data_IF_902593143459
#
_entry.id   IF_902593143459
#
_cell.length_a   1.000
_cell.length_b   1.000
_cell.length_c   1.000
_cell.angle_alpha   90.00
_cell.angle_beta   90.00
_cell.angle_gamma   90.00
#
_symmetry.space_group_name_H-M   'P 1'
#
loop_
_entity.id
_entity.type
_entity.pdbx_description
1 polymer ?
#
# COMPACT_ATOMS: atom_id res chain seq x y z
N UNK A 1 -66.94 -17.39 49.93
CA UNK A 1 -65.49 -17.70 49.92
C UNK A 1 -65.43 -18.48 48.38
N UNK A 2 -64.81 -18.19 47.97
CA UNK A 2 -63.07 -17.88 47.54
C UNK A 2 -62.76 -17.20 46.11
N UNK A 3 -61.97 -16.37 46.43
CA UNK A 3 -60.99 -15.69 45.38
C UNK A 3 -60.44 -16.06 44.18
N UNK A 4 -60.94 -14.44 43.66
CA UNK A 4 -60.02 -14.54 42.01
C UNK A 4 -58.73 -14.42 41.80
N UNK A 5 -57.87 -14.90 40.80
CA UNK A 5 -56.24 -15.16 40.62
C UNK A 5 -56.24 -14.60 39.68
N UNK A 6 -55.00 -13.29 39.55
CA UNK A 6 -54.51 -12.69 38.89
C UNK A 6 -53.14 -13.25 38.28
N UNK A 7 -53.08 -13.58 36.53
CA UNK A 7 -51.92 -13.42 35.98
C UNK A 7 -51.09 -12.53 36.16
N UNK A 8 -49.66 -12.61 36.54
CA UNK A 8 -48.51 -11.52 36.12
C UNK A 8 -47.99 -12.08 35.34
N UNK A 9 -48.39 -11.62 33.68
CA UNK A 9 -47.05 -11.83 32.65
C UNK A 9 -46.08 -11.16 33.02
N UNK A 10 -44.71 -12.05 33.27
CA UNK A 10 -42.87 -11.61 33.28
C UNK A 10 -42.80 -10.60 32.12
N UNK A 11 -42.46 -9.35 32.69
CA UNK A 11 -41.64 -8.70 31.19
C UNK A 11 -40.53 -9.03 31.40
N UNK A 12 -39.73 -9.65 29.88
CA UNK A 12 -38.22 -9.75 30.27
C UNK A 12 -37.36 -8.70 29.63
N UNK A 13 -36.67 -8.31 30.15
CA UNK A 13 -35.60 -7.59 30.51
C UNK A 13 -35.05 -7.24 28.42
N UNK A 14 -35.50 -7.00 27.69
CA UNK A 14 -34.84 -7.08 26.34
C UNK A 14 -34.11 -5.84 26.34
N UNK A 15 -34.23 -4.69 27.18
CA UNK A 15 -33.48 -2.93 26.65
C UNK A 15 -32.41 -3.22 27.26
N UNK A 16 -32.13 -3.58 28.65
CA UNK A 16 -30.75 -3.44 29.25
C UNK A 16 -29.51 -4.30 28.87
N UNK A 17 -29.83 -5.68 28.31
CA UNK A 17 -28.31 -5.70 27.78
C UNK A 17 -28.50 -5.30 26.73
N UNK A 18 -29.69 -4.65 25.43
CA UNK A 18 -28.17 -4.20 24.27
C UNK A 18 -27.97 -2.91 24.68
N UNK A 19 -28.16 -2.18 25.52
CA UNK A 19 -27.25 -0.82 26.42
C UNK A 19 -26.25 -1.16 26.64
N UNK A 20 -25.27 -2.16 27.97
CA UNK A 20 -25.12 -2.57 28.29
C UNK A 20 -24.07 -3.04 27.19
N UNK A 21 -24.38 -4.02 25.77
CA UNK A 21 -23.17 -4.29 24.84
C UNK A 21 -22.80 -3.06 24.15
N UNK A 22 -23.68 -2.24 24.13
CA UNK A 22 -23.39 -1.00 23.01
C UNK A 22 -22.18 -0.10 24.04
N UNK A 23 -22.54 0.13 25.37
CA UNK A 23 -21.62 0.88 25.99
C UNK A 23 -20.24 0.25 26.56
N UNK A 24 -20.07 -1.06 26.69
CA UNK A 24 -18.61 -2.07 26.53
C UNK A 24 -18.28 -2.42 25.19
N UNK A 25 -18.79 -1.92 23.73
CA UNK A 25 -18.49 -1.89 22.81
C UNK A 25 -17.67 -0.46 22.23
N UNK A 26 -18.30 0.75 22.88
CA UNK A 26 -18.01 1.64 22.83
C UNK A 26 -16.48 2.11 23.56
N UNK A 27 -16.65 1.53 24.52
CA UNK A 27 -15.63 1.02 25.68
C UNK A 27 -14.27 0.90 25.42
N UNK A 28 -14.70 -0.09 24.42
CA UNK A 28 -13.49 -1.13 23.68
C UNK A 28 -12.70 -0.50 22.56
N UNK A 29 -13.16 0.25 21.68
CA UNK A 29 -12.82 0.90 20.15
C UNK A 29 -12.44 2.06 21.45
N UNK A 30 -12.46 2.74 22.36
CA UNK A 30 -12.00 3.79 22.94
C UNK A 30 -10.74 3.17 23.41
N UNK A 31 -10.69 2.28 23.91
CA UNK A 31 -9.40 1.79 24.50
C UNK A 31 -8.28 1.40 23.14
N UNK A 32 -8.78 0.86 22.01
CA UNK A 32 -8.41 0.43 20.89
C UNK A 32 -7.67 1.45 20.30
N UNK A 33 -8.20 3.21 20.34
CA UNK A 33 -7.34 3.83 19.27
C UNK A 33 -6.77 4.63 20.90
N UNK A 34 -6.39 4.73 21.90
CA UNK A 34 -6.14 4.65 22.41
C UNK A 34 -4.44 4.15 22.35
N UNK A 35 -4.28 2.87 22.46
CA UNK A 35 -2.96 2.26 22.24
C UNK A 35 -2.77 2.55 21.04
N UNK A 36 -3.35 2.45 19.78
CA UNK A 36 -2.63 3.30 18.68
C UNK A 36 -1.94 4.08 18.86
N UNK A 37 -2.94 5.04 19.27
CA UNK A 37 -1.99 6.49 19.27
C UNK A 37 -0.90 6.63 20.64
N UNK A 38 -0.50 5.62 21.66
CA UNK A 38 -0.19 5.69 22.15
C UNK A 38 1.59 4.57 21.51
N UNK A 39 1.11 3.86 20.40
CA UNK A 39 1.93 3.12 19.74
C UNK A 39 2.84 4.12 18.38
N UNK A 40 1.70 5.43 17.88
CA UNK A 40 2.59 6.18 16.97
C UNK A 40 3.62 7.00 18.36
N UNK A 41 2.89 7.32 19.09
CA UNK A 41 3.72 8.53 19.68
C UNK A 41 4.97 7.51 20.24
N UNK A 42 5.49 6.38 20.34
CA UNK A 42 6.81 5.26 20.81
C UNK A 42 7.46 6.10 19.62
N UNK A 43 7.42 5.91 18.00
CA UNK A 43 7.83 6.58 17.14
C UNK A 43 7.82 7.72 16.87
N UNK A 44 6.89 8.72 16.90
CA UNK A 44 7.05 9.84 16.48
C UNK A 44 8.01 10.69 17.44
N UNK A 45 8.96 11.83 16.25
CA UNK A 45 9.46 12.83 16.94
C UNK A 45 9.00 13.78 17.39
N UNK A 46 8.98 14.30 18.69
CA UNK A 46 7.99 15.07 19.93
C UNK A 46 8.41 16.43 18.93
N UNK A 47 9.48 16.70 18.03
CA UNK A 47 9.85 18.29 17.23
C UNK A 47 8.71 18.43 16.66
N UNK A 48 8.56 17.15 15.50
CA UNK A 48 7.90 17.15 14.09
C UNK A 48 6.26 16.96 14.48
N UNK A 49 6.01 16.23 15.65
CA UNK A 49 4.80 15.38 15.94
C UNK A 49 4.53 14.32 14.82
N UNK A 50 5.31 13.58 13.73
CA UNK A 50 5.08 13.15 13.21
C UNK A 50 6.18 11.80 13.49
N UNK A 51 5.89 11.17 12.99
CA UNK A 51 6.58 9.83 12.35
C UNK A 51 7.57 10.19 11.44
N UNK A 52 8.95 10.33 11.42
CA UNK A 52 9.80 10.85 10.67
C UNK A 52 10.42 9.61 9.82
N UNK A 53 11.73 9.64 8.95
CA UNK A 53 12.53 8.60 8.73
C UNK A 53 12.90 7.64 9.37
N UNK A 54 13.78 8.22 10.74
CA UNK A 54 14.26 7.91 11.84
C UNK A 54 13.20 6.73 12.96
N UNK A 55 11.72 7.55 12.71
CA UNK A 55 10.86 6.49 13.56
C UNK A 55 10.76 5.58 12.57
N UNK A 56 10.40 5.59 11.56
CA UNK A 56 10.06 4.42 10.37
C UNK A 56 11.13 3.25 10.40
N UNK A 57 12.21 3.70 10.50
CA UNK A 57 13.43 2.86 10.65
C UNK A 57 13.47 2.00 12.00
N UNK A 58 13.10 2.86 12.83
CA UNK A 58 12.44 1.96 14.45
C UNK A 58 11.77 1.17 14.16
N UNK A 59 10.30 1.32 13.69
CA UNK A 59 9.19 0.41 13.61
C UNK A 59 9.92 -0.46 13.11
N UNK A 60 10.21 -0.61 11.13
CA UNK A 60 10.73 -1.39 10.67
C UNK A 60 11.91 -2.73 11.56
N UNK A 61 12.51 -2.35 12.54
CA UNK A 61 13.19 -2.60 13.41
C UNK A 61 12.33 -3.64 14.61
N UNK A 62 11.44 -3.26 14.90
CA UNK A 62 10.50 -3.94 15.63
C UNK A 62 9.28 -4.82 15.12
N UNK A 63 9.53 -4.52 14.07
CA UNK A 63 8.37 -5.30 13.19
C UNK A 63 9.53 -6.47 12.14
N UNK A 64 10.99 -6.43 12.61
CA UNK A 64 11.67 -7.52 11.83
C UNK A 64 11.44 -7.28 10.32
N UNK A 65 11.44 -6.24 9.47
CA UNK A 65 11.43 -5.81 8.54
C UNK A 65 12.31 -4.98 7.78
N UNK A 66 13.00 -4.76 6.55
CA UNK A 66 13.71 -3.70 6.02
C UNK A 66 12.75 -2.62 6.03
N UNK A 67 13.55 -1.06 6.05
CA UNK A 67 12.87 -0.17 5.70
C UNK A 67 13.03 -0.03 4.28
N UNK A 68 13.96 -0.75 3.23
CA UNK A 68 13.25 -0.93 1.83
C UNK A 68 12.39 -1.66 1.17
N UNK A 69 11.52 -3.04 2.59
CA UNK A 69 10.71 -3.68 2.13
C UNK A 69 9.47 -2.85 1.50
N UNK A 70 8.85 -3.83 0.73
CA UNK A 70 7.47 -3.66 -0.28
C UNK A 70 6.50 -3.25 0.81
N UNK A 71 6.66 -4.19 1.61
CA UNK A 71 5.69 -4.23 2.58
C UNK A 71 5.40 -3.02 3.68
N UNK A 72 6.75 -1.99 3.74
CA UNK A 72 6.81 -0.86 4.24
C UNK A 72 5.77 0.18 3.27
N UNK A 73 6.15 0.05 1.94
CA UNK A 73 5.56 0.78 0.81
C UNK A 73 4.00 0.40 1.06
N UNK A 74 3.50 -0.80 1.15
CA UNK A 74 2.10 -1.35 1.07
C UNK A 74 1.46 -0.76 2.61
N UNK A 75 1.83 -0.40 3.32
CA UNK A 75 2.12 0.01 4.70
C UNK A 75 1.50 1.57 4.34
N UNK A 76 2.29 1.96 3.74
CA UNK A 76 1.68 3.62 3.51
C UNK A 76 0.90 3.78 2.69
N UNK A 77 0.64 2.49 1.81
CA UNK A 77 -0.73 2.94 0.69
C UNK A 77 -1.76 2.67 1.39
N UNK A 78 -1.69 1.63 2.55
CA UNK A 78 -2.54 1.46 3.50
C UNK A 78 -3.20 2.32 4.45
N UNK A 79 -2.52 3.48 4.88
CA UNK A 79 -2.49 4.31 5.75
C UNK A 79 -2.96 5.67 4.83
N UNK A 80 -3.09 5.23 3.52
CA UNK A 80 -3.17 6.36 2.52
C UNK A 80 -1.94 7.70 2.92
N UNK A 81 -0.81 7.43 3.17
CA UNK A 81 -0.15 7.93 3.47
C UNK A 81 0.29 9.40 2.19
N UNK A 82 1.26 10.59 2.47
CA UNK A 82 1.15 11.44 1.31
C UNK A 82 2.23 11.94 1.24
N UNK A 83 3.03 11.78 2.27
CA UNK A 83 4.38 12.08 2.18
C UNK A 83 5.33 10.90 2.17
N UNK A 84 6.99 10.78 1.35
CA UNK A 84 7.24 9.59 1.44
C UNK A 84 8.30 9.72 2.29
N UNK A 85 8.45 8.85 3.59
CA UNK A 85 9.20 8.73 4.39
C UNK A 85 8.47 9.52 5.74
N UNK A 86 7.01 9.77 5.60
CA UNK A 86 6.64 10.57 7.16
C UNK A 86 4.99 10.08 7.16
N UNK A 87 4.94 9.65 8.42
CA UNK A 87 3.03 9.12 8.83
C UNK A 87 2.87 10.45 10.09
N UNK A 88 1.83 11.17 10.01
CA UNK A 88 0.97 11.26 10.02
C UNK A 88 0.09 10.72 11.30
N UNK A 89 -0.39 11.40 12.76
CA UNK A 89 -1.16 10.07 13.71
C UNK A 89 -2.55 9.70 12.75
N UNK A 90 -3.38 10.84 11.83
CA UNK A 90 -4.25 10.29 11.02
C UNK A 90 -4.12 9.32 10.17
N UNK A 91 -2.99 9.28 9.80
CA UNK A 91 -2.47 8.31 8.45
C UNK A 91 -2.45 6.65 9.18
N UNK A 92 -1.79 6.93 10.61
CA UNK A 92 -1.39 6.03 11.09
C UNK A 92 -2.57 5.50 11.78
N UNK A 93 -3.96 6.67 12.29
CA UNK A 93 -4.64 5.50 13.27
C UNK A 93 -5.51 4.89 12.01
N UNK A 94 -6.03 5.51 10.52
CA UNK A 94 -6.39 4.57 9.20
C UNK A 94 -5.90 3.48 8.99
N UNK A 95 -4.44 2.86 8.93
CA UNK A 95 -3.83 2.40 8.56
C UNK A 95 -3.82 1.17 9.81
N UNK A 96 -4.00 1.53 11.14
CA UNK A 96 -3.39 0.34 11.98
C UNK A 96 -5.27 0.35 12.47
N UNK A 97 -6.12 1.02 12.18
CA UNK A 97 -7.78 0.74 12.59
C UNK A 97 -8.15 -0.09 11.50
N UNK A 98 -7.46 0.00 10.33
CA UNK A 98 -8.05 -1.19 9.23
C UNK A 98 -7.13 -2.54 9.21
N UNK A 99 -6.34 -2.21 9.53
CA UNK A 99 -5.49 -4.00 9.69
C UNK A 99 -5.52 -4.52 10.81
N UNK A 100 -6.75 -3.57 12.11
CA UNK A 100 -7.22 -4.23 13.24
C UNK A 100 -5.41 -4.34 14.42
N UNK A 101 -4.57 -3.58 13.90
CA UNK A 101 -3.27 -3.58 14.76
C UNK A 101 -2.88 -2.26 15.95
N UNK A 102 -3.24 -2.95 17.17
CA UNK A 102 -2.66 -1.93 18.06
C UNK A 102 -1.40 -1.83 18.71
N UNK A 103 -0.63 -3.05 18.71
CA UNK A 103 0.48 -3.42 19.16
C UNK A 103 1.11 -4.06 17.61
N UNK A 104 2.58 -3.54 18.14
CA UNK A 104 4.07 -3.78 17.24
C UNK A 104 3.55 -5.40 16.43
N UNK A 105 3.33 -6.34 17.72
CA UNK A 105 3.06 -7.87 16.99
C UNK A 105 2.05 -7.86 16.40
N UNK A 106 0.97 -7.16 16.40
CA UNK A 106 -0.36 -7.59 15.38
C UNK A 106 0.34 -6.68 14.23
N UNK A 107 0.66 -5.47 14.35
CA UNK A 107 1.00 -4.72 13.12
C UNK A 107 2.12 -5.95 12.17
N UNK A 108 2.90 -6.33 12.42
CA UNK A 108 3.86 -7.66 11.88
C UNK A 108 3.50 -8.24 11.62
N UNK A 109 1.89 -9.17 12.28
CA UNK A 109 1.44 -10.32 12.05
C UNK A 109 0.39 -9.67 10.95
N UNK A 110 -0.15 -8.91 10.44
CA UNK A 110 -1.19 -8.19 9.42
C UNK A 110 -0.60 -7.84 7.88
N UNK A 111 1.16 -7.99 7.80
CA UNK A 111 2.04 -7.56 6.79
C UNK A 111 1.34 -8.80 6.05
N UNK A 112 1.51 -9.91 6.28
CA UNK A 112 1.21 -11.00 5.12
C UNK A 112 -0.56 -10.89 4.49
N UNK A 113 -0.77 -10.26 5.40
CA UNK A 113 -2.40 -10.34 4.97
C UNK A 113 -3.05 -9.18 4.12
N UNK A 114 -1.73 -8.16 4.42
CA UNK A 114 -1.99 -6.73 3.95
C UNK A 114 -1.16 -7.63 2.33
N UNK A 115 -0.29 -7.65 2.32
CA UNK A 115 0.08 -8.18 0.96
C UNK A 115 -0.81 -9.29 0.35
N UNK A 116 -1.38 -9.84 0.49
CA UNK A 116 -1.97 -10.69 -0.12
C UNK A 116 -3.32 -9.89 -0.48
N UNK A 117 -3.55 -8.94 0.19
CA UNK A 117 -4.96 -7.39 0.46
C UNK A 117 -4.59 -6.88 -1.46
N UNK A 118 -2.75 -6.67 -0.99
CA UNK A 118 -2.79 -5.80 -2.33
C UNK A 118 -2.62 -6.34 -3.42
N UNK A 119 -2.24 -7.63 -3.27
CA UNK A 119 -2.24 -8.43 -4.84
C UNK A 119 -3.27 -8.65 -5.67
N UNK A 120 -4.37 -8.31 -4.82
CA UNK A 120 -5.71 -8.42 -5.84
C UNK A 120 -5.64 -7.89 -6.95
N UNK A 121 -6.51 -7.82 -7.92
CA UNK A 121 -5.49 -7.15 -9.44
C UNK A 121 -6.58 -5.16 -9.40
N UNK A 122 -7.41 -5.31 -8.47
CA UNK A 122 -7.78 -3.56 -8.23
C UNK A 122 -6.81 -3.07 -7.59
N UNK A 123 -6.85 -3.45 -6.41
CA UNK A 123 -6.33 -3.26 -5.74
C UNK A 123 -4.26 -2.91 -5.58
N UNK A 124 -4.13 -3.70 -6.55
CA UNK A 124 -2.63 -3.89 -7.59
C UNK A 124 -2.65 -2.83 -8.16
N UNK A 125 -3.36 -2.74 -9.11
CA UNK A 125 -3.33 -1.25 -9.76
C UNK A 125 -3.19 0.02 -8.88
N UNK A 126 -4.44 0.38 -8.01
CA UNK A 126 -4.77 1.33 -7.02
C UNK A 126 -3.18 1.63 -6.17
N UNK A 127 -2.37 0.30 -5.73
CA UNK A 127 -1.55 0.39 -5.13
C UNK A 127 -0.48 0.71 -6.30
N UNK A 128 -0.40 0.61 -7.20
CA UNK A 128 0.81 0.46 -8.25
C UNK A 128 1.01 1.85 -8.80
N UNK A 129 -0.36 2.34 -8.77
CA UNK A 129 0.00 3.93 -8.85
C UNK A 129 0.30 4.89 -7.37
N UNK A 130 -0.68 4.28 -6.75
CA UNK A 130 0.25 5.14 -5.35
C UNK A 130 1.47 5.34 -5.24
N UNK A 131 2.10 3.94 -5.44
CA UNK A 131 3.71 3.82 -5.23
C UNK A 131 4.14 4.99 -5.83
N UNK A 132 4.28 5.19 -7.51
CA UNK A 132 4.81 6.33 -8.12
C UNK A 132 4.39 7.85 -7.63
N UNK A 133 3.20 7.63 -7.18
CA UNK A 133 2.95 9.11 -6.49
C UNK A 133 3.54 9.38 -5.02
N UNK A 134 3.78 8.55 -4.86
CA UNK A 134 4.42 8.55 -3.22
C UNK A 134 5.80 8.79 -3.93
N UNK A 135 6.73 8.74 -4.27
CA UNK A 135 7.91 9.12 -4.95
C UNK A 135 8.37 10.50 -5.56
N UNK A 136 6.95 11.33 -5.80
CA UNK A 136 6.76 12.72 -6.19
C UNK A 136 6.84 13.01 -4.82
N UNK A 137 8.28 14.46 -4.60
CA UNK A 137 8.27 14.90 -2.96
C UNK A 137 8.10 16.33 -3.31
N UNK A 138 8.07 17.17 -4.54
CA UNK A 138 8.19 18.24 -4.74
C UNK A 138 6.57 18.24 -5.36
N UNK A 139 5.64 19.72 -4.82
CA UNK A 139 4.45 19.84 -5.34
C UNK A 139 4.35 19.67 -6.87
N UNK A 140 5.61 20.60 -7.63
CA UNK A 140 5.09 20.57 -8.97
C UNK A 140 6.01 19.19 -9.81
N UNK A 141 6.49 18.63 -9.03
CA UNK A 141 6.78 17.04 -9.92
C UNK A 141 6.15 16.28 -10.65
N UNK A 142 6.05 15.89 -11.29
CA UNK A 142 4.82 15.09 -12.48
C UNK A 142 5.47 13.89 -12.81
N UNK A 143 7.05 13.71 -12.77
CA UNK A 143 7.96 12.77 -13.46
C UNK A 143 8.86 12.43 -12.33
N UNK A 144 9.12 11.27 -12.49
CA UNK A 144 10.37 10.47 -11.20
C UNK A 144 11.81 10.33 -12.43
N UNK A 145 13.04 10.17 -12.17
CA UNK A 145 14.01 10.06 -12.57
C UNK A 145 14.43 8.45 -12.75
N UNK A 146 15.29 8.19 -13.82
CA UNK A 146 15.18 6.89 -14.17
C UNK A 146 15.67 5.57 -13.36
N UNK A 147 16.65 6.33 -12.31
CA UNK A 147 17.62 5.77 -11.13
C UNK A 147 15.99 4.98 -10.32
N UNK A 148 15.31 6.33 -9.77
CA UNK A 148 14.49 5.82 -8.84
C UNK A 148 13.26 5.31 -9.28
N UNK A 149 12.81 4.95 -10.84
CA UNK A 149 11.97 4.21 -11.20
C UNK A 149 12.48 3.00 -11.28
N UNK A 150 13.61 2.50 -11.46
CA UNK A 150 14.36 1.15 -11.72
C UNK A 150 14.20 0.12 -10.64
N UNK A 151 14.23 1.25 -9.64
CA UNK A 151 14.24 0.72 -8.04
C UNK A 151 13.05 0.24 -7.57
N UNK A 152 12.07 0.90 -7.85
CA UNK A 152 10.72 1.23 -7.69
C UNK A 152 10.41 -0.20 -8.80
N UNK A 153 10.49 -0.19 -10.16
CA UNK A 153 10.08 -1.44 -10.46
C UNK A 153 10.20 -2.94 -9.99
N UNK A 154 11.58 -2.60 -9.68
CA UNK A 154 11.80 -3.69 -9.22
C UNK A 154 11.36 -4.29 -8.05
N UNK A 155 10.92 -3.29 -7.23
CA UNK A 155 10.14 -3.42 -5.95
C UNK A 155 8.85 -3.86 -5.93
N UNK A 156 8.41 -3.09 -7.01
CA UNK A 156 7.10 -3.59 -6.89
C UNK A 156 6.39 -4.49 -8.05
N UNK A 157 6.87 -4.71 -9.04
CA UNK A 157 6.75 -5.36 -9.99
C UNK A 157 7.73 -6.83 -10.07
N UNK A 158 8.70 -6.54 -9.49
CA UNK A 158 10.34 -7.77 -10.37
C UNK A 158 9.47 -8.98 -9.00
N UNK A 159 9.03 -9.04 -8.25
CA UNK A 159 8.42 -10.73 -7.68
C UNK A 159 7.35 -11.35 -8.86
N UNK A 160 6.67 -10.63 -9.90
CA UNK A 160 5.62 -11.43 -10.53
C UNK A 160 6.19 -11.01 -11.91
N UNK A 161 6.77 -10.09 -12.62
CA UNK A 161 7.37 -10.03 -13.59
C UNK A 161 8.77 -9.68 -13.97
N UNK A 162 9.61 -10.55 -13.45
CA UNK A 162 10.84 -10.85 -12.78
C UNK A 162 11.96 -10.65 -14.48
N UNK A 163 11.30 -11.53 -15.36
CA UNK A 163 12.28 -11.19 -16.61
C UNK A 163 11.66 -9.99 -17.30
N UNK A 164 10.47 -9.25 -17.64
CA UNK A 164 10.32 -8.04 -17.99
C UNK A 164 10.87 -6.87 -17.19
N UNK A 165 10.82 -7.07 -16.26
CA UNK A 165 10.97 -6.00 -15.30
C UNK A 165 12.35 -6.18 -15.36
N UNK A 166 13.05 -6.84 -15.42
CA UNK A 166 15.11 -6.76 -15.68
C UNK A 166 15.46 -6.25 -16.73
N UNK A 167 15.05 -7.04 -18.13
CA UNK A 167 14.81 -6.14 -19.02
C UNK A 167 14.43 -5.02 -19.65
N UNK A 168 13.20 -4.60 -18.93
CA UNK A 168 12.97 -3.16 -18.57
C UNK A 168 13.64 -2.28 -18.09
N UNK A 169 14.39 -2.68 -17.16
CA UNK A 169 15.60 -1.89 -15.95
C UNK A 169 16.58 -1.60 -17.16
N UNK A 170 17.00 -3.14 -17.63
CA UNK A 170 18.30 -2.99 -19.05
C UNK A 170 18.21 -1.97 -19.57
N UNK A 171 17.06 -1.77 -20.54
CA UNK A 171 16.70 -1.36 -21.15
C UNK A 171 16.55 0.30 -20.89
N UNK A 172 15.72 0.87 -19.57
CA UNK A 172 15.77 2.33 -19.47
C UNK A 172 17.42 2.61 -18.78
N UNK A 173 18.13 1.60 -18.78
CA UNK A 173 19.57 2.56 -17.96
C UNK A 173 20.67 2.77 -19.23
N UNK A 174 20.28 2.28 -20.52
CA UNK A 174 21.11 2.59 -21.59
C UNK A 174 20.02 3.03 -22.79
N UNK A 175 19.30 3.42 -22.43
CA UNK A 175 18.78 4.56 -23.61
C UNK A 175 18.89 5.82 -23.22
N UNK A 176 19.00 7.11 -23.40
CA UNK A 176 19.16 8.39 -23.85
C UNK A 176 18.20 9.04 -23.83
N UNK A 177 17.23 8.82 -24.93
CA UNK A 177 15.69 8.92 -25.05
C UNK A 177 14.85 10.40 -23.81
N UNK A 178 14.97 9.24 -22.72
CA UNK A 178 14.61 9.83 -21.34
C UNK A 178 15.39 9.54 -20.14
N UNK A 179 14.97 11.04 -19.75
CA UNK A 179 15.46 10.98 -18.25
C UNK A 179 14.82 10.94 -17.24
N UNK A 180 13.16 11.09 -17.52
CA UNK A 180 12.64 10.63 -16.43
C UNK A 180 11.28 9.98 -16.97
N UNK A 181 10.55 9.52 -15.87
CA UNK A 181 9.35 8.92 -16.06
C UNK A 181 8.01 9.07 -15.42
N UNK A 182 6.89 9.31 -16.41
CA UNK A 182 5.64 9.85 -16.07
C UNK A 182 4.53 8.91 -15.59
N UNK A 183 3.54 9.66 -15.02
CA UNK A 183 2.24 8.74 -14.63
C UNK A 183 1.72 7.60 -15.55
N UNK A 184 1.71 8.18 -16.82
CA UNK A 184 1.15 7.57 -18.05
C UNK A 184 1.85 6.27 -18.35
N UNK A 185 3.43 6.95 -18.96
CA UNK A 185 4.47 5.51 -19.21
C UNK A 185 4.59 4.78 -18.06
N UNK A 186 4.27 5.11 -16.48
CA UNK A 186 4.87 4.08 -15.44
C UNK A 186 3.18 3.19 -15.33
N UNK A 187 1.88 3.38 -15.51
CA UNK A 187 1.06 2.46 -15.88
C UNK A 187 0.95 1.98 -17.15
N UNK A 188 1.44 2.11 -18.26
CA UNK A 188 1.75 2.09 -19.34
C UNK A 188 3.01 0.67 -19.16
N UNK A 189 3.67 0.63 -18.18
CA UNK A 189 4.68 -0.66 -18.00
C UNK A 189 3.98 -2.10 -16.63
N UNK A 190 3.16 -1.57 -16.19
CA UNK A 190 2.25 -2.62 -15.27
C UNK A 190 1.11 -3.11 -16.72
N UNK A 191 0.45 -2.30 -17.57
CA UNK A 191 -0.50 -2.70 -18.42
C UNK A 191 0.46 -3.40 -19.56
N UNK A 192 1.32 -3.19 -20.05
CA UNK A 192 2.35 -3.91 -20.67
C UNK A 192 2.69 -5.61 -19.93
N UNK A 193 3.12 -5.51 -18.67
CA UNK A 193 3.49 -6.90 -18.25
C UNK A 193 2.11 -7.74 -17.71
N UNK A 194 0.96 -6.73 -18.18
CA UNK A 194 -0.39 -7.84 -17.54
C UNK A 194 -1.07 -8.41 -19.22
N UNK A 195 -0.86 -7.49 -20.25
CA UNK A 195 -1.42 -7.65 -21.84
C UNK A 195 -0.29 -8.30 -22.52
N UNK A 196 1.01 -8.30 -22.93
CA UNK A 196 1.76 -8.33 -23.52
C UNK A 196 2.56 -9.41 -23.56
N UNK A 197 2.61 -10.61 -24.04
CA UNK A 197 3.21 -12.05 -24.21
C UNK A 197 4.95 -11.41 -24.60
N UNK A 198 5.62 -12.36 -23.49
CA UNK A 198 7.22 -11.87 -23.68
C UNK A 198 7.59 -13.27 -23.42
N UNK A 199 8.89 -13.58 -23.94
CA UNK A 199 9.76 -12.51 -24.85
C UNK A 199 9.61 -12.45 -26.32
N UNK A 200 8.17 -13.46 -26.56
CA UNK A 200 8.38 -13.40 -28.20
C UNK A 200 7.51 -11.84 -29.09
N UNK A 201 6.54 -11.06 -27.96
CA UNK A 201 5.90 -9.89 -28.54
C UNK A 201 5.03 -9.97 -29.43
N UNK A 202 4.46 -11.42 -29.41
CA UNK A 202 3.53 -11.82 -30.90
C UNK A 202 1.90 -10.75 -30.86
N UNK A 203 1.78 -10.61 -29.39
CA UNK A 203 0.17 -9.40 -29.52
C UNK A 203 0.63 -8.35 -29.40
N UNK A 204 2.13 -7.64 -29.42
CA UNK A 204 2.37 -6.79 -29.51
C UNK A 204 1.99 -5.86 -30.68
N UNK A 205 1.05 -4.63 -30.78
CA UNK A 205 0.80 -3.63 -31.91
C UNK A 205 1.15 -2.23 -31.17
N UNK A 206 2.06 -2.13 -32.13
CA UNK A 206 2.91 -0.44 -31.97
C UNK A 206 1.49 0.68 -32.48
N UNK A 207 0.50 0.25 -32.69
CA UNK A 207 -0.88 0.81 -33.42
C UNK A 207 -1.43 1.83 -32.05
N UNK A 208 -1.58 1.01 -31.46
CA UNK A 208 -2.14 1.16 -30.13
C UNK A 208 -1.47 1.98 -29.46
N UNK A 209 -2.35 2.56 -28.44
CA UNK A 209 -2.51 3.85 -27.43
C UNK A 209 -0.85 3.14 -26.18
N UNK A 210 0.08 3.06 -26.67
CA UNK A 210 1.74 2.38 -26.34
C UNK A 210 1.85 3.72 -25.85
N UNK A 211 2.78 4.26 -24.76
CA UNK A 211 3.73 5.34 -24.30
C UNK A 211 5.10 4.68 -25.03
N UNK A 212 5.81 5.69 -26.31
CA UNK A 212 6.86 5.62 -27.22
C UNK A 212 8.23 4.80 -26.41
N UNK A 213 7.93 4.68 -24.96
CA UNK A 213 8.92 4.25 -24.51
C UNK A 213 8.90 3.17 -24.59
N UNK A 214 7.88 2.14 -24.43
CA UNK A 214 7.34 0.85 -24.75
C UNK A 214 7.76 0.26 -25.78
N UNK A 215 7.40 1.50 -27.16
CA UNK A 215 7.66 1.06 -28.75
C UNK A 215 9.32 0.35 -28.74
N UNK A 216 9.73 1.46 -28.43
CA UNK A 216 11.14 1.44 -28.74
C UNK A 216 11.85 0.47 -27.84
N UNK A 217 11.53 -0.08 -26.93
CA UNK A 217 12.01 -1.10 -25.81
C UNK A 217 11.75 -2.09 -26.69
N UNK A 218 10.35 -2.71 -26.85
CA UNK A 218 9.72 -3.89 -27.91
C UNK A 218 11.11 -4.22 -28.93
N UNK A 219 11.46 -2.65 -29.94
CA UNK A 219 12.36 -2.63 -30.69
C UNK A 219 13.73 -3.11 -30.47
N UNK A 220 14.09 -2.52 -29.53
CA UNK A 220 15.68 -2.95 -28.76
C UNK A 220 15.49 -4.50 -28.61
N UNK A 221 14.35 -4.90 -27.59
CA UNK A 221 13.98 -6.43 -27.35
C UNK A 221 14.33 -7.92 -29.31
N UNK A 222 13.85 -6.68 -29.94
CA UNK A 222 13.79 -7.58 -31.37
C UNK A 222 15.28 -7.52 -31.92
N UNK A 223 15.80 -6.18 -32.13
CA UNK A 223 17.12 -6.65 -32.44
C UNK A 223 18.35 -7.13 -31.66
N UNK A 224 18.00 -7.69 -30.13
CA UNK A 224 18.71 -8.52 -29.20
C UNK A 224 18.40 -9.72 -29.98
N UNK A 225 17.91 -10.18 -30.10
CA UNK A 225 17.04 -11.58 -30.43
C UNK A 225 17.68 -11.99 -32.22
N UNK A 226 18.04 -10.73 -32.75
CA UNK A 226 18.79 -11.25 -34.00
C UNK A 226 20.67 -11.17 -34.36
#
# INVERSE_FOLDING_TARGET
>A
MRRSVSRKTGQTNSTDATDLFRSASSKASSKEMERIDNLFYSYANKSSGMIDPEGIESLCSDIEVSHTDVRILMLAWKMKAEKQGYFTLEEWRRGLKALRADTVNKLKKALPDLEKEVKRPTNFQDFYAFAFRYCLTEEKQKSVDIESVCELLGLVLGSQYRAQVDYLIEYLKIQSDYKVINMDQWMGFYRFCNEISFPDFNNYDPNLAWPLVLDNFVEWMKAKQT
#
